data_IF_484128790146
#
_entry.id   IF_484128790146
#
_cell.length_a   1.000
_cell.length_b   1.000
_cell.length_c   1.000
_cell.angle_alpha   90.00
_cell.angle_beta   90.00
_cell.angle_gamma   90.00
#
_symmetry.space_group_name_H-M   'P 1'
#
loop_
_entity.id
_entity.type
_entity.pdbx_description
1 polymer ?
#
# COMPACT_ATOMS: atom_id res chain seq x y z
N UNK A 1 -13.89 14.84 9.51
CA UNK A 1 -14.09 13.58 9.53
C UNK A 1 -14.33 12.35 8.36
N UNK A 2 -13.56 12.97 6.91
CA UNK A 2 -13.48 11.90 6.11
C UNK A 2 -11.88 11.47 6.01
N UNK A 3 -11.39 12.58 6.26
CA UNK A 3 -9.17 11.82 6.95
C UNK A 3 -9.33 10.71 7.53
N UNK A 4 -10.30 10.40 8.76
CA UNK A 4 -10.80 9.52 9.51
C UNK A 4 -11.29 8.32 9.03
N UNK A 5 -12.32 8.46 8.42
CA UNK A 5 -12.69 7.38 7.18
C UNK A 5 -11.62 6.59 6.79
N UNK A 6 -11.25 7.44 5.94
CA UNK A 6 -9.78 6.91 4.76
C UNK A 6 -9.04 6.15 5.55
N UNK A 7 -8.24 6.63 6.49
CA UNK A 7 -7.38 6.09 7.91
C UNK A 7 -7.73 4.58 8.03
N UNK A 8 -9.26 4.79 8.70
CA UNK A 8 -9.71 3.34 9.19
C UNK A 8 -9.94 2.09 7.96
N UNK A 9 -10.45 2.58 6.79
CA UNK A 9 -10.04 1.64 6.02
C UNK A 9 -9.38 1.23 4.72
N UNK A 10 -7.46 2.35 5.71
CA UNK A 10 -6.35 1.67 4.86
C UNK A 10 -6.21 0.39 6.30
N UNK A 11 -6.10 0.73 7.17
CA UNK A 11 -5.93 0.22 8.13
C UNK A 11 -6.63 -1.37 8.19
N UNK A 12 -8.11 -1.35 7.50
CA UNK A 12 -8.51 -2.45 7.35
C UNK A 12 -8.51 -2.88 6.03
N UNK A 13 -8.08 -2.73 5.30
CA UNK A 13 -7.19 -3.39 4.09
C UNK A 13 -6.47 -4.35 4.63
N UNK A 14 -4.84 -3.33 4.99
CA UNK A 14 -3.66 -3.99 6.22
C UNK A 14 -4.22 -5.21 6.45
N UNK A 15 -5.06 -5.20 7.74
CA UNK A 15 -5.61 -5.65 8.74
C UNK A 15 -5.52 -7.23 7.79
N UNK A 16 -6.25 -7.57 6.40
CA UNK A 16 -6.92 -8.06 5.94
C UNK A 16 -6.18 -8.43 4.78
N UNK A 17 -4.80 -8.05 5.03
CA UNK A 17 -3.87 -8.25 3.55
C UNK A 17 -4.60 -8.76 2.11
N UNK A 18 -5.46 -7.65 1.91
CA UNK A 18 -5.83 -7.37 0.56
C UNK A 18 -4.92 -7.56 -0.34
N UNK A 19 -3.01 -7.33 -0.64
CA UNK A 19 -2.58 -7.21 -1.13
C UNK A 19 -2.06 -8.65 -1.60
N UNK A 20 -2.36 -9.39 -0.39
CA UNK A 20 -1.50 -11.05 -1.10
C UNK A 20 -2.34 -11.51 -1.74
N UNK A 21 -3.80 -11.34 -1.18
CA UNK A 21 -4.81 -12.09 -1.96
C UNK A 21 -5.19 -11.50 -3.29
N UNK A 22 -4.49 -10.26 -3.79
CA UNK A 22 -4.83 -9.26 -5.16
C UNK A 22 -3.67 -10.43 -5.60
N UNK A 23 -2.52 -10.45 -5.51
CA UNK A 23 -1.07 -10.28 -5.90
C UNK A 23 -1.73 -12.31 -6.34
N UNK A 24 -2.10 -12.96 -5.36
CA UNK A 24 -2.20 -14.53 -5.52
C UNK A 24 -3.68 -14.99 -6.96
N UNK A 25 -4.81 -14.25 -6.37
CA UNK A 25 -5.37 -14.00 -7.52
C UNK A 25 -5.06 -13.30 -9.08
N UNK A 26 -4.30 -12.36 -9.04
CA UNK A 26 -3.79 -12.28 -10.43
C UNK A 26 -2.44 -13.35 -11.34
N UNK A 27 -2.06 -13.41 -10.30
CA UNK A 27 -0.91 -14.72 -10.54
C UNK A 27 -1.65 -16.16 -10.97
N UNK A 28 -2.79 -16.18 -10.44
CA UNK A 28 -3.41 -17.61 -10.96
C UNK A 28 -4.58 -16.99 -12.15
N UNK A 29 -5.08 -15.90 -12.30
CA UNK A 29 -5.51 -15.11 -13.29
C UNK A 29 -4.86 -15.09 -14.79
N UNK A 30 -2.85 -14.90 -14.47
CA UNK A 30 -2.08 -15.00 -15.62
C UNK A 30 -1.94 -16.21 -15.80
N UNK A 31 -1.70 -17.42 -14.89
CA UNK A 31 -1.59 -18.85 -15.42
C UNK A 31 -2.82 -19.31 -16.07
N UNK A 32 -4.49 -18.81 -15.59
CA UNK A 32 -5.88 -19.26 -16.67
C UNK A 32 -4.94 -18.87 -17.98
N UNK A 33 -4.82 -17.49 -18.10
CA UNK A 33 -4.58 -16.77 -19.33
C UNK A 33 -3.92 -17.49 -20.36
N UNK A 34 -2.73 -17.99 -20.09
CA UNK A 34 -1.27 -18.97 -20.86
C UNK A 34 -2.24 -20.03 -21.24
N UNK A 35 -3.39 -20.95 -20.55
CA UNK A 35 -3.82 -22.01 -20.89
C UNK A 35 -4.98 -21.64 -22.21
N UNK A 36 -5.71 -20.45 -21.54
CA UNK A 36 -7.11 -20.71 -22.29
C UNK A 36 -6.81 -19.17 -23.31
N UNK A 37 -6.62 -17.77 -22.97
CA UNK A 37 -6.26 -16.74 -24.12
C UNK A 37 -5.22 -15.89 -23.67
N UNK A 38 -4.66 -15.00 -24.66
CA UNK A 38 -3.78 -13.99 -24.43
C UNK A 38 -4.52 -12.97 -23.69
N UNK A 39 -5.33 -12.88 -24.27
CA UNK A 39 -6.93 -11.51 -23.70
C UNK A 39 -7.00 -11.57 -22.39
N UNK A 40 -7.06 -13.05 -21.46
CA UNK A 40 -7.22 -13.10 -20.10
C UNK A 40 -6.11 -12.55 -19.18
N UNK A 41 -4.63 -13.02 -20.05
CA UNK A 41 -3.70 -13.02 -19.11
C UNK A 41 -3.10 -11.38 -19.32
N UNK A 42 -3.55 -10.49 -20.19
CA UNK A 42 -3.72 -8.94 -19.80
C UNK A 42 -4.60 -8.37 -18.94
N UNK A 43 -5.48 -9.11 -18.65
CA UNK A 43 -6.36 -8.15 -17.73
C UNK A 43 -5.94 -8.90 -16.19
N UNK A 44 -5.07 -10.02 -16.39
CA UNK A 44 -5.21 -10.98 -15.12
C UNK A 44 -3.86 -10.30 -14.62
N UNK A 45 -2.90 -9.30 -15.43
CA UNK A 45 -1.58 -8.69 -14.77
C UNK A 45 -2.26 -7.23 -13.92
N UNK A 46 -3.30 -6.90 -14.02
CA UNK A 46 -3.86 -5.84 -13.09
C UNK A 46 -3.78 -5.48 -11.94
N UNK A 47 -4.60 -7.06 -11.55
CA UNK A 47 -4.30 -7.08 -9.66
C UNK A 47 -3.20 -7.55 -9.36
N UNK A 48 -2.18 -8.13 -10.07
CA UNK A 48 -0.85 -8.40 -9.56
C UNK A 48 -0.36 -6.73 -9.41
N UNK A 49 -0.61 -5.74 -10.16
CA UNK A 49 0.30 -4.90 -10.07
C UNK A 49 -0.32 -3.98 -8.82
N UNK A 50 -1.90 -3.93 -8.98
CA UNK A 50 -2.12 -3.36 -7.88
C UNK A 50 -1.79 -3.94 -6.22
N UNK A 51 -2.14 -4.81 -6.33
CA UNK A 51 -1.51 -5.53 -5.52
C UNK A 51 0.27 -5.12 -5.22
N UNK A 52 1.32 -5.55 -5.80
CA UNK A 52 2.24 -4.73 -5.68
C UNK A 52 2.36 -3.06 -5.26
N UNK A 53 1.92 -2.38 -6.20
CA UNK A 53 1.54 -0.79 -6.08
C UNK A 53 1.46 -0.45 -4.28
N UNK A 54 -0.18 -1.73 -3.50
CA UNK A 54 -0.39 -1.65 -2.06
C UNK A 54 1.00 -1.93 -1.30
N UNK A 55 1.70 -3.19 -1.64
CA UNK A 55 2.46 -3.77 -0.71
C UNK A 55 3.58 -2.50 -1.21
N UNK A 56 4.09 -1.83 -1.83
CA UNK A 56 5.61 -1.12 -1.79
C UNK A 56 5.07 0.07 -1.30
N UNK A 57 3.53 1.08 -1.05
CA UNK A 57 3.34 2.03 -0.22
C UNK A 57 2.98 1.32 1.18
N UNK A 58 3.05 0.37 1.49
CA UNK A 58 2.96 -0.63 3.06
C UNK A 58 4.42 -0.16 3.27
N UNK A 59 5.61 -0.72 2.51
CA UNK A 59 6.75 -0.96 2.87
C UNK A 59 7.60 0.81 3.07
N UNK A 60 7.21 1.71 1.98
CA UNK A 60 7.21 3.53 2.44
C UNK A 60 6.69 3.51 3.43
N UNK A 61 5.49 3.18 3.95
CA UNK A 61 5.19 3.51 5.22
C UNK A 61 5.73 3.22 6.50
N UNK A 62 6.00 1.75 6.40
CA UNK A 62 6.91 1.16 7.68
C UNK A 62 8.50 1.85 7.45
N UNK A 63 8.88 2.09 6.39
CA UNK A 63 10.61 3.14 6.39
C UNK A 63 10.16 3.98 6.83
N UNK A 64 8.99 5.15 6.88
CA UNK A 64 8.78 6.27 6.86
C UNK A 64 8.93 6.23 8.46
N UNK A 65 8.16 4.91 9.05
CA UNK A 65 8.11 4.73 10.33
C UNK A 65 9.39 4.27 11.16
N UNK A 66 10.02 3.73 10.19
CA UNK A 66 11.65 2.87 10.81
C UNK A 66 12.23 3.66 10.99
N UNK A 67 12.49 3.72 9.51
CA UNK A 67 14.05 4.87 9.11
C UNK A 67 14.04 6.10 9.17
N UNK A 68 13.17 7.25 9.87
CA UNK A 68 13.24 8.27 9.99
C UNK A 68 13.17 8.63 12.18
N UNK A 69 13.77 8.56 12.64
CA UNK A 69 13.77 9.15 14.13
C UNK A 69 13.34 10.61 13.82
N UNK A 70 13.26 11.34 12.87
CA UNK A 70 12.90 13.10 12.39
C UNK A 70 11.98 13.31 13.49
N UNK A 71 12.28 13.41 14.39
CA UNK A 71 11.74 14.15 15.05
C UNK A 71 11.44 15.86 14.88
N UNK A 72 11.09 15.56 13.49
CA UNK A 72 10.73 17.89 12.99
C UNK A 72 10.95 18.91 14.43
N UNK A 73 10.68 18.39 15.03
CA UNK A 73 10.40 19.14 16.14
C UNK A 73 12.04 19.42 17.24
N UNK A 74 12.68 18.33 16.48
CA UNK A 74 14.21 18.26 16.93
C UNK A 74 15.33 19.68 16.35
N UNK A 75 14.73 19.27 14.85
CA UNK A 75 15.08 20.23 13.52
C UNK A 75 14.99 21.64 13.55
N UNK A 76 13.37 21.82 14.25
CA UNK A 76 13.09 23.51 14.10
C UNK A 76 13.55 23.45 15.65
N UNK A 77 13.52 24.74 15.95
CA UNK A 77 13.83 25.56 16.89
C UNK A 77 12.77 25.44 17.63
N UNK A 78 12.43 25.28 18.98
CA UNK A 78 11.23 25.68 19.67
C UNK A 78 10.71 27.04 19.33
N UNK A 79 9.16 27.22 18.77
CA UNK A 79 8.60 28.44 18.59
C UNK A 79 8.83 29.09 19.83
N UNK A 80 9.49 30.30 19.93
CA UNK A 80 9.52 31.48 20.31
C UNK A 80 8.04 31.48 21.12
N UNK A 81 8.27 31.52 22.17
CA UNK A 81 7.30 31.99 23.17
C UNK A 81 6.89 33.49 22.66
N UNK A 82 5.68 33.67 22.53
CA UNK A 82 5.05 35.20 22.68
C UNK A 82 4.67 35.38 24.12
N UNK A 83 5.43 36.56 24.70
CA UNK A 83 5.19 36.76 25.76
C UNK A 83 3.75 37.20 26.24
#
# INVERSE_FOLDING_TARGET
MFIKKIKDFYRLLKEKKVDDILISVGILGILVGFVFSPSIREIAVWPVLLGICIKLYDFTEDIERNIIPYNFNNLLPPPKKKD
#
